data_IF_739014719583
#
_entry.id   IF_739014719583
#
_cell.length_a   1.000
_cell.length_b   1.000
_cell.length_c   1.000
_cell.angle_alpha   90.00
_cell.angle_beta   90.00
_cell.angle_gamma   90.00
#
_symmetry.space_group_name_H-M   'P 1'
#
loop_
_entity.id
_entity.type
_entity.pdbx_description
1 polymer ?
#
# COMPACT_ATOMS: atom_id res chain seq x y z
N UNK A 1 106.61 81.10 -86.72
CA UNK A 1 106.34 80.46 -85.93
C UNK A 1 105.10 81.43 -84.41
N UNK A 2 105.36 82.63 -84.91
CA UNK A 2 103.88 83.48 -83.88
C UNK A 2 102.54 83.19 -84.38
N UNK A 3 102.08 82.89 -85.96
CA UNK A 3 101.07 82.50 -86.51
C UNK A 3 100.14 81.71 -86.07
N UNK A 4 101.14 80.27 -86.23
CA UNK A 4 101.12 78.81 -86.04
C UNK A 4 100.86 78.64 -84.48
N UNK A 5 101.33 79.35 -83.93
CA UNK A 5 100.70 79.16 -81.83
C UNK A 5 99.65 80.07 -81.41
N UNK A 6 99.51 81.26 -82.13
CA UNK A 6 98.14 82.06 -82.60
C UNK A 6 96.99 81.01 -82.30
N UNK A 7 97.01 80.36 -83.86
CA UNK A 7 95.85 79.37 -84.41
C UNK A 7 95.74 78.12 -83.15
N UNK A 8 96.74 77.39 -82.85
CA UNK A 8 96.68 76.62 -81.73
C UNK A 8 96.02 76.93 -80.69
N UNK A 9 96.66 78.83 -79.91
CA UNK A 9 95.61 79.03 -78.97
C UNK A 9 94.02 79.44 -79.30
N UNK A 10 93.81 79.59 -80.20
CA UNK A 10 92.36 80.02 -81.04
C UNK A 10 91.82 78.88 -80.80
N UNK A 11 91.97 77.65 -81.38
CA UNK A 11 91.64 76.14 -81.21
C UNK A 11 91.77 75.72 -79.82
N UNK A 12 92.30 76.06 -78.69
CA UNK A 12 92.00 75.37 -77.52
C UNK A 12 90.92 76.30 -76.70
N UNK A 13 90.92 77.93 -76.96
CA UNK A 13 90.01 78.46 -76.57
C UNK A 13 88.60 78.46 -77.04
N UNK A 14 88.72 78.06 -78.56
CA UNK A 14 86.86 77.84 -79.28
C UNK A 14 87.10 76.26 -78.61
N UNK A 15 87.61 75.18 -78.03
CA UNK A 15 87.67 73.57 -77.40
C UNK A 15 86.87 73.73 -76.18
N UNK A 16 88.13 75.05 -75.09
CA UNK A 16 87.35 74.94 -74.11
C UNK A 16 86.06 75.68 -73.67
N UNK A 17 85.72 76.64 -74.78
CA UNK A 17 84.44 76.97 -74.32
C UNK A 17 83.56 76.64 -75.38
N UNK A 18 83.39 75.40 -75.86
CA UNK A 18 82.71 74.09 -76.01
C UNK A 18 82.62 73.07 -74.76
N UNK A 19 83.84 72.58 -74.27
CA UNK A 19 83.54 71.88 -73.12
C UNK A 19 82.55 73.29 -71.64
N UNK A 20 83.21 74.18 -72.00
CA UNK A 20 82.28 75.08 -70.89
C UNK A 20 81.05 75.05 -70.99
N UNK A 21 80.27 75.18 -72.04
CA UNK A 21 79.16 75.13 -72.68
C UNK A 21 78.35 73.16 -71.79
N UNK A 22 79.28 72.44 -72.79
CA UNK A 22 78.87 71.11 -71.97
C UNK A 22 78.87 70.51 -70.79
N UNK A 23 79.61 71.42 -70.06
CA UNK A 23 79.17 71.20 -68.55
C UNK A 23 78.42 71.91 -68.13
N UNK A 24 77.77 73.32 -68.88
CA UNK A 24 76.61 73.94 -68.07
C UNK A 24 75.28 73.31 -68.39
N UNK A 25 75.91 72.76 -69.65
CA UNK A 25 74.30 71.89 -70.48
C UNK A 25 73.96 70.71 -69.41
N UNK A 26 74.81 70.09 -69.32
CA UNK A 26 74.88 68.80 -68.08
C UNK A 26 74.68 69.09 -66.20
N UNK A 27 75.10 70.13 -66.39
CA UNK A 27 74.33 70.93 -64.52
C UNK A 27 72.98 71.03 -64.88
N UNK A 28 72.74 71.72 -66.08
CA UNK A 28 71.38 72.31 -66.01
C UNK A 28 70.16 70.82 -65.70
N UNK A 29 70.71 69.86 -67.30
CA UNK A 29 70.38 68.41 -67.05
C UNK A 29 69.82 67.52 -65.45
N UNK A 30 71.45 67.86 -65.02
CA UNK A 30 71.41 67.24 -63.75
C UNK A 30 70.25 67.91 -62.35
N UNK A 31 70.36 69.13 -62.13
CA UNK A 31 69.25 70.02 -61.69
C UNK A 31 67.50 69.63 -61.93
N UNK A 32 67.48 69.50 -63.37
CA UNK A 32 66.50 69.15 -63.79
C UNK A 32 65.82 67.83 -63.47
N UNK A 33 66.97 66.84 -63.42
CA UNK A 33 66.61 65.28 -62.96
C UNK A 33 66.09 65.64 -61.43
N UNK A 34 67.33 66.05 -60.59
CA UNK A 34 66.88 66.21 -59.36
C UNK A 34 65.49 66.87 -58.64
N UNK A 35 65.48 68.17 -59.60
CA UNK A 35 63.87 68.28 -59.42
C UNK A 35 62.82 67.50 -59.46
N UNK A 36 63.09 66.86 -60.65
CA UNK A 36 61.82 65.77 -61.01
C UNK A 36 62.24 64.54 -59.98
N UNK A 37 62.73 64.23 -59.78
CA UNK A 37 63.07 63.10 -58.79
C UNK A 37 62.26 63.62 -57.32
N UNK A 38 62.73 64.85 -56.89
CA UNK A 38 62.11 65.38 -55.77
C UNK A 38 60.51 65.65 -55.55
N UNK A 39 59.97 66.34 -56.68
CA UNK A 39 58.74 66.33 -57.62
C UNK A 39 57.89 65.50 -56.89
N UNK A 40 58.86 64.20 -57.68
CA UNK A 40 57.95 62.51 -57.99
C UNK A 40 58.12 62.18 -56.27
N UNK A 41 59.18 62.21 -55.77
CA UNK A 41 59.17 62.03 -54.07
C UNK A 41 57.90 62.22 -53.19
N UNK A 42 57.73 63.89 -53.60
CA UNK A 42 56.97 64.28 -52.69
C UNK A 42 55.60 63.90 -53.02
N UNK A 43 55.07 63.84 -54.47
CA UNK A 43 53.78 63.53 -55.62
C UNK A 43 53.59 62.09 -54.31
N UNK A 44 54.31 61.25 -54.40
CA UNK A 44 54.61 59.73 -53.98
C UNK A 44 54.33 59.62 -52.10
N UNK A 45 55.25 60.58 -51.49
CA UNK A 45 55.10 60.46 -49.71
C UNK A 45 53.74 61.31 -49.40
N UNK A 46 53.26 61.84 -50.53
CA UNK A 46 51.76 62.68 -50.39
C UNK A 46 50.73 61.25 -51.05
N UNK A 47 51.00 60.98 -51.59
CA UNK A 47 49.68 60.11 -52.06
C UNK A 47 49.68 58.48 -50.97
N UNK A 48 51.03 58.14 -50.41
CA UNK A 48 51.21 57.44 -49.28
C UNK A 48 50.55 57.66 -47.77
N UNK A 49 50.77 59.12 -47.55
CA UNK A 49 50.21 59.52 -46.65
C UNK A 49 48.35 59.46 -46.58
N UNK A 50 48.36 60.00 -47.99
CA UNK A 50 46.26 59.85 -47.82
C UNK A 50 46.11 58.63 -47.76
N UNK A 51 46.41 57.52 -48.25
CA UNK A 51 45.94 56.31 -48.74
C UNK A 51 46.19 55.88 -47.11
N UNK A 52 47.19 56.14 -46.14
CA UNK A 52 47.29 55.36 -45.00
C UNK A 52 46.19 56.42 -44.12
N UNK A 53 46.13 57.13 -44.39
CA UNK A 53 44.75 57.76 -43.58
C UNK A 53 43.92 58.02 -43.51
N UNK A 54 43.15 57.35 -45.23
CA UNK A 54 41.87 57.05 -44.96
C UNK A 54 41.59 55.44 -44.81
N UNK A 55 42.99 54.94 -44.71
CA UNK A 55 42.93 53.15 -44.31
C UNK A 55 43.00 53.34 -42.86
N UNK A 56 43.49 54.19 -41.81
CA UNK A 56 43.18 54.43 -40.72
C UNK A 56 41.65 54.84 -40.44
N UNK A 57 41.23 55.43 -41.01
CA UNK A 57 39.50 56.29 -40.88
C UNK A 57 38.81 54.99 -40.99
N UNK A 58 39.22 54.31 -41.81
CA UNK A 58 38.05 53.24 -42.71
C UNK A 58 38.09 52.16 -41.32
N UNK A 59 39.55 51.65 -41.20
CA UNK A 59 39.91 50.46 -39.45
C UNK A 59 39.23 51.10 -38.56
N UNK A 60 39.42 52.48 -38.10
CA UNK A 60 38.72 52.87 -37.04
C UNK A 60 36.70 53.05 -36.95
N UNK A 61 36.34 53.30 -37.70
CA UNK A 61 35.51 53.03 -38.12
C UNK A 61 34.49 51.75 -38.31
N UNK A 62 35.20 50.26 -38.95
CA UNK A 62 35.39 49.01 -38.42
C UNK A 62 34.82 49.00 -37.07
N UNK A 63 36.07 49.22 -36.26
CA UNK A 63 36.38 49.41 -34.79
C UNK A 63 35.39 50.11 -34.12
N UNK A 64 35.31 51.05 -34.34
CA UNK A 64 33.36 51.16 -34.06
C UNK A 64 32.38 50.18 -33.86
N UNK A 65 32.02 49.95 -35.17
CA UNK A 65 30.95 49.66 -35.60
C UNK A 65 30.98 48.20 -35.25
N UNK A 66 32.45 47.31 -34.74
CA UNK A 66 32.68 45.94 -33.78
C UNK A 66 32.06 46.03 -32.83
N UNK A 67 32.51 47.09 -32.04
CA UNK A 67 31.86 47.49 -30.70
C UNK A 67 30.87 47.79 -30.13
N UNK A 68 29.98 48.89 -30.98
CA UNK A 68 29.04 48.97 -30.94
C UNK A 68 28.24 47.22 -31.10
N UNK A 69 28.51 46.57 -31.86
CA UNK A 69 27.35 45.26 -32.06
C UNK A 69 27.87 44.50 -31.05
N UNK A 70 28.68 44.61 -30.33
CA UNK A 70 29.28 43.54 -29.29
C UNK A 70 28.94 44.07 -27.91
N UNK A 71 28.78 45.35 -27.89
CA UNK A 71 27.93 45.80 -27.06
C UNK A 71 26.58 45.28 -26.47
N UNK A 72 25.75 45.66 -27.92
CA UNK A 72 24.30 45.05 -28.18
C UNK A 72 24.15 43.72 -27.87
N UNK A 73 24.88 42.85 -28.65
CA UNK A 73 24.87 41.60 -27.85
C UNK A 73 25.03 41.12 -26.42
N UNK A 74 25.77 41.82 -26.12
CA UNK A 74 26.26 41.55 -24.66
C UNK A 74 24.86 42.13 -23.55
N UNK A 75 24.45 43.52 -24.05
CA UNK A 75 23.03 43.46 -23.19
C UNK A 75 22.06 42.88 -23.93
N UNK A 76 21.45 42.11 -25.06
CA UNK A 76 20.53 41.07 -25.39
C UNK A 76 20.80 40.05 -24.43
N UNK A 77 22.37 39.47 -24.33
CA UNK A 77 22.24 38.02 -23.81
C UNK A 77 22.33 38.36 -22.00
N UNK A 78 22.47 39.71 -21.32
CA UNK A 78 21.90 40.04 -20.02
C UNK A 78 20.71 39.86 -19.72
N UNK A 79 19.90 40.20 -20.93
CA UNK A 79 18.08 40.43 -20.94
C UNK A 79 17.72 39.02 -20.86
N UNK A 80 18.77 38.36 -21.58
CA UNK A 80 17.89 36.90 -21.84
C UNK A 80 18.24 35.98 -20.38
N UNK A 81 20.01 36.14 -19.99
CA UNK A 81 19.74 36.04 -18.87
C UNK A 81 18.87 36.00 -17.91
N UNK A 82 18.44 37.55 -17.69
CA UNK A 82 17.65 37.92 -16.21
C UNK A 82 15.87 36.83 -16.82
N UNK A 83 15.48 36.53 -18.11
CA UNK A 83 14.64 36.21 -18.91
C UNK A 83 14.48 35.02 -18.11
N UNK A 84 15.86 33.64 -18.41
CA UNK A 84 15.80 32.84 -17.93
C UNK A 84 15.55 32.58 -16.74
N UNK A 85 16.45 33.07 -15.94
CA UNK A 85 16.20 33.03 -14.05
C UNK A 85 14.72 33.59 -14.01
N UNK A 86 14.05 34.29 -14.44
CA UNK A 86 12.26 34.63 -13.92
C UNK A 86 11.66 33.39 -14.40
N UNK A 87 11.75 32.96 -15.67
CA UNK A 87 11.14 32.06 -15.79
C UNK A 87 11.62 30.56 -15.37
N UNK A 88 12.90 30.24 -15.15
CA UNK A 88 13.34 29.33 -13.87
C UNK A 88 12.11 29.11 -12.15
N UNK A 89 12.74 30.52 -11.90
CA UNK A 89 11.50 30.60 -10.97
C UNK A 89 9.86 30.22 -10.90
N UNK A 90 9.49 30.91 -12.38
CA UNK A 90 7.96 30.95 -12.39
C UNK A 90 7.40 28.86 -12.34
N UNK A 91 8.29 28.54 -13.09
CA UNK A 91 8.47 27.04 -13.17
C UNK A 91 8.49 26.30 -12.01
N UNK A 92 9.45 26.36 -10.98
CA UNK A 92 9.24 26.42 -9.58
C UNK A 92 8.27 26.70 -9.12
N UNK A 93 7.47 27.33 -9.06
CA UNK A 93 6.15 27.74 -8.31
C UNK A 93 5.04 26.63 -8.54
N UNK A 94 5.24 26.94 -10.08
CA UNK A 94 3.97 26.17 -10.59
C UNK A 94 4.24 24.61 -10.21
N UNK A 95 5.42 24.04 -10.34
CA UNK A 95 5.88 22.53 -9.60
C UNK A 95 5.23 22.38 -8.61
N UNK A 96 5.54 23.62 -7.66
CA UNK A 96 5.11 23.41 -6.08
C UNK A 96 3.79 23.69 -6.12
N UNK A 97 3.09 24.14 -6.96
CA UNK A 97 1.80 24.18 -6.64
C UNK A 97 1.22 23.04 -7.49
N UNK A 98 1.66 22.47 -8.17
CA UNK A 98 0.57 21.09 -8.95
C UNK A 98 1.39 19.77 -7.91
N UNK A 99 2.31 20.04 -6.83
CA UNK A 99 2.41 18.86 -5.55
C UNK A 99 1.41 19.41 -4.86
N UNK A 100 1.27 20.25 -4.21
CA UNK A 100 0.33 20.91 -2.87
C UNK A 100 -1.49 20.59 -3.72
N UNK A 101 -1.70 20.32 -4.54
CA UNK A 101 -2.90 20.23 -5.64
C UNK A 101 -2.74 18.71 -5.54
N UNK A 102 -1.82 18.01 -5.75
CA UNK A 102 -1.83 16.41 -6.05
C UNK A 102 -1.96 15.92 -4.61
N UNK A 103 -1.22 16.62 -3.82
CA UNK A 103 -1.46 16.05 -2.08
C UNK A 103 -2.86 15.90 -1.97
N UNK A 104 -3.67 17.12 -1.63
CA UNK A 104 -4.86 17.23 -2.01
C UNK A 104 -5.87 16.72 -2.83
N UNK A 105 -5.72 16.07 -3.78
CA UNK A 105 -6.63 15.41 -4.82
C UNK A 105 -6.06 13.69 -3.70
N UNK A 106 -4.93 13.18 -3.17
CA UNK A 106 -4.90 12.40 -2.72
C UNK A 106 -5.82 12.32 -1.31
N UNK A 107 -5.25 13.42 -0.45
CA UNK A 107 -6.27 13.30 0.64
C UNK A 107 -7.98 13.00 0.48
N UNK A 108 -8.74 14.04 -0.46
CA UNK A 108 -10.06 13.78 -0.88
C UNK A 108 -10.30 12.60 -1.52
N UNK A 109 -9.49 11.97 -2.26
CA UNK A 109 -9.86 10.40 -2.82
C UNK A 109 -9.64 9.30 -1.86
N UNK A 110 -8.48 9.38 -0.84
CA UNK A 110 -8.57 8.44 0.53
C UNK A 110 -9.60 8.66 1.22
N UNK A 111 -10.17 10.11 1.70
CA UNK A 111 -11.60 10.29 2.11
C UNK A 111 -13.01 9.71 1.82
N UNK A 112 -12.77 10.03 0.31
CA UNK A 112 -13.89 8.93 -0.82
C UNK A 112 -13.90 8.16 -0.46
N UNK A 113 -12.97 7.31 -0.38
CA UNK A 113 -12.64 5.68 -0.51
C UNK A 113 -13.11 5.30 0.81
N UNK A 114 -12.78 5.90 1.99
CA UNK A 114 -12.97 5.37 3.29
C UNK A 114 -14.59 5.66 3.63
N UNK A 115 -15.57 6.56 3.00
CA UNK A 115 -17.00 7.10 2.89
C UNK A 115 -17.14 5.53 2.04
N UNK A 116 -16.97 5.60 1.04
CA UNK A 116 -17.31 4.64 0.16
C UNK A 116 -17.33 2.73 1.48
N UNK A 117 -16.09 2.88 1.37
CA UNK A 117 -15.93 1.32 2.25
C UNK A 117 -17.30 1.59 3.41
N UNK A 118 -17.20 2.53 3.90
CA UNK A 118 -18.19 2.95 5.18
C UNK A 118 -19.60 2.34 4.68
N UNK A 119 -20.33 2.87 3.45
CA UNK A 119 -21.22 2.77 3.15
C UNK A 119 -21.97 1.46 2.56
N UNK A 120 -20.93 1.21 2.37
CA UNK A 120 -20.91 -0.72 1.82
C UNK A 120 -20.97 -1.58 2.55
N UNK A 121 -20.05 -1.32 4.12
CA UNK A 121 -20.82 -1.93 5.80
C UNK A 121 -22.11 -1.65 5.74
N UNK A 122 -22.46 -0.61 5.80
CA UNK A 122 -23.57 -0.51 6.13
C UNK A 122 -24.59 -0.88 5.45
N UNK A 123 -24.42 -0.89 4.29
CA UNK A 123 -25.51 -1.59 3.30
C UNK A 123 -25.64 -3.02 3.53
N UNK A 124 -24.65 -3.74 3.35
CA UNK A 124 -24.31 -5.39 3.78
C UNK A 124 -25.13 -5.38 5.36
N UNK A 125 -24.98 -4.65 6.33
CA UNK A 125 -26.22 -4.77 7.29
C UNK A 125 -27.33 -4.84 7.69
N UNK A 126 -27.59 -3.70 6.89
CA UNK A 126 -29.44 -2.91 6.22
C UNK A 126 -29.50 -4.82 5.57
N UNK A 127 -28.50 -5.22 4.31
CA UNK A 127 -29.27 -6.53 3.99
C UNK A 127 -29.18 -7.54 4.98
N UNK A 128 -28.38 -8.25 6.02
CA UNK A 128 -28.12 -9.24 6.85
C UNK A 128 -29.39 -8.70 7.65
N UNK A 129 -29.75 -7.38 8.15
CA UNK A 129 -30.64 -7.53 9.23
C UNK A 129 -32.08 -7.60 8.04
N UNK A 130 -32.27 -7.17 7.16
CA UNK A 130 -33.69 -7.62 6.36
C UNK A 130 -33.84 -9.34 6.18
N UNK A 131 -32.51 -10.26 6.41
CA UNK A 131 -32.37 -11.31 6.17
C UNK A 131 -33.01 -12.12 7.21
N UNK A 132 -32.47 -11.95 8.49
CA UNK A 132 -32.82 -12.10 9.71
C UNK A 132 -34.43 -11.56 10.22
N UNK A 133 -34.83 -10.53 9.84
CA UNK A 133 -35.87 -10.09 9.99
C UNK A 133 -37.01 -10.91 8.87
N UNK A 134 -36.80 -11.44 7.76
CA UNK A 134 -37.86 -12.09 6.79
C UNK A 134 -37.38 -13.71 7.51
N UNK A 135 -36.37 -14.18 8.24
CA UNK A 135 -36.62 -15.49 8.62
C UNK A 135 -36.80 -15.44 10.11
N UNK A 136 -37.01 -14.83 10.94
CA UNK A 136 -37.79 -14.54 12.18
C UNK A 136 -39.44 -14.50 11.88
N UNK A 137 -39.75 -13.92 10.56
CA UNK A 137 -41.04 -13.87 10.17
C UNK A 137 -41.15 -14.72 9.85
N UNK A 138 -40.88 -15.77 8.81
CA UNK A 138 -40.81 -17.30 8.63
C UNK A 138 -41.17 -18.38 9.22
N UNK A 139 -40.57 -18.16 10.61
CA UNK A 139 -40.72 -19.38 11.74
C UNK A 139 -41.28 -18.79 12.96
N UNK A 140 -41.64 -17.39 12.91
CA UNK A 140 -43.23 -17.19 13.73
C UNK A 140 -44.62 -17.44 12.97
N UNK A 141 -44.59 -17.81 11.64
CA UNK A 141 -45.68 -18.14 10.79
C UNK A 141 -45.34 -19.48 10.77
N UNK A 142 -44.31 -20.49 10.59
CA UNK A 142 -44.76 -21.81 11.07
C UNK A 142 -45.13 -22.08 12.82
N UNK A 143 -44.96 -21.20 13.64
CA UNK A 143 -45.29 -21.79 14.69
C UNK A 143 -46.61 -20.92 15.06
N UNK A 144 -47.43 -20.31 14.13
CA UNK A 144 -48.99 -19.90 14.09
C UNK A 144 -49.55 -21.01 13.79
N UNK A 145 -48.72 -21.95 12.45
CA UNK A 145 -49.49 -22.43 11.85
C UNK A 145 -49.45 -24.35 12.88
N UNK A 146 -48.75 -24.43 13.32
CA UNK A 146 -48.50 -25.42 14.25
C UNK A 146 -49.72 -25.11 15.42
N UNK A 147 -49.78 -23.87 16.45
CA UNK A 147 -50.87 -23.87 17.34
C UNK A 147 -52.05 -23.66 16.57
N UNK A 148 -52.18 -23.37 15.00
CA UNK A 148 -53.52 -23.77 14.57
C UNK A 148 -53.52 -25.23 14.34
N UNK A 149 -52.85 -25.87 14.40
CA UNK A 149 -52.86 -27.14 13.79
C UNK A 149 -53.67 -28.26 14.84
N UNK A 150 -52.56 -27.61 16.25
CA UNK A 150 -53.33 -27.91 17.64
C UNK A 150 -54.70 -27.60 17.98
N UNK A 151 -55.14 -26.43 18.21
CA UNK A 151 -56.62 -25.90 18.03
C UNK A 151 -57.54 -26.81 17.39
N UNK A 152 -57.43 -27.09 16.16
CA UNK A 152 -57.99 -27.99 15.35
C UNK A 152 -57.96 -29.53 16.11
N UNK A 153 -57.13 -29.77 16.69
CA UNK A 153 -56.96 -31.22 16.94
C UNK A 153 -57.78 -31.55 17.85
N UNK A 154 -57.75 -30.65 18.95
CA UNK A 154 -58.24 -30.37 20.07
C UNK A 154 -59.81 -29.98 19.80
N UNK A 155 -60.11 -29.07 18.97
CA UNK A 155 -62.02 -29.02 18.42
C UNK A 155 -62.36 -30.85 18.36
N UNK A 156 -61.09 -31.31 17.34
CA UNK A 156 -61.91 -32.88 16.92
C UNK A 156 -62.33 -33.68 18.00
N UNK A 157 -61.16 -33.67 19.10
CA UNK A 157 -61.06 -34.43 20.30
C UNK A 157 -62.27 -34.28 21.15
N UNK A 158 -62.72 -32.85 21.22
CA UNK A 158 -63.41 -32.08 21.75
C UNK A 158 -65.05 -33.09 21.63
N UNK A 159 -65.25 -32.93 20.47
CA UNK A 159 -66.19 -33.41 19.40
C UNK A 159 -66.68 -34.80 19.55
N UNK A 160 -65.50 -35.27 19.29
CA UNK A 160 -65.75 -37.21 19.56
C UNK A 160 -65.47 -37.45 20.86
N UNK A 161 -65.93 -36.50 22.15
CA UNK A 161 -65.77 -37.20 23.44
C UNK A 161 -67.32 -36.77 23.24
N UNK A 162 -67.81 -35.92 23.13
CA UNK A 162 -69.56 -35.31 23.42
C UNK A 162 -70.30 -36.28 21.91
N UNK A 163 -69.94 -36.95 21.50
CA UNK A 163 -70.75 -37.69 20.42
C UNK A 163 -70.40 -39.00 21.12
N UNK A 164 -69.68 -39.46 22.01
CA UNK A 164 -69.53 -40.71 22.88
C UNK A 164 -70.69 -41.21 24.15
N UNK A 165 -71.89 -40.52 24.33
CA UNK A 165 -72.51 -40.58 25.16
C UNK A 165 -74.31 -41.64 25.05
N UNK A 166 -74.09 -42.77 25.14
CA UNK A 166 -75.31 -43.79 25.23
C UNK A 166 -75.59 -43.83 26.99
N UNK A 167 -75.74 -42.72 27.61
CA UNK A 167 -75.44 -42.53 29.29
C UNK A 167 -76.51 -43.75 30.24
N UNK A 168 -76.86 -44.66 29.72
CA UNK A 168 -77.49 -45.33 30.60
C UNK A 168 -76.91 -47.08 30.83
N UNK A 169 -76.52 -47.50 30.14
CA UNK A 169 -75.21 -48.63 30.78
C UNK A 169 -73.89 -48.42 30.90
N UNK A 170 -73.39 -47.25 30.48
CA UNK A 170 -72.34 -46.69 31.28
C UNK A 170 -72.31 -46.66 32.75
N UNK A 171 -73.55 -46.01 33.20
CA UNK A 171 -73.29 -45.91 34.99
C UNK A 171 -74.08 -47.16 35.56
N UNK A 172 -74.71 -48.26 34.80
CA UNK A 172 -75.21 -49.18 35.32
C UNK A 172 -73.90 -49.62 35.52
N UNK A 173 -72.65 -50.24 34.41
CA UNK A 173 -71.31 -50.81 34.38
C UNK A 173 -70.32 -49.86 35.46
N UNK A 174 -70.64 -48.78 35.48
CA UNK A 174 -69.65 -48.49 36.97
C UNK A 174 -70.33 -48.21 38.35
N UNK A 175 -71.57 -48.23 38.57
CA UNK A 175 -72.11 -48.88 39.39
C UNK A 175 -71.46 -50.56 40.23
N UNK A 176 -71.43 -51.21 39.77
CA UNK A 176 -71.12 -52.68 39.48
C UNK A 176 -70.07 -52.43 39.67
N UNK A 177 -69.23 -52.13 38.81
CA UNK A 177 -67.75 -51.88 39.25
C UNK A 177 -66.83 -51.47 40.28
N UNK A 178 -68.05 -50.16 40.93
CA UNK A 178 -67.77 -49.44 42.07
C UNK A 178 -67.89 -50.46 43.41
N UNK A 179 -68.93 -51.12 43.44
CA UNK A 179 -69.23 -52.34 44.56
C UNK A 179 -68.41 -53.48 44.58
N UNK A 180 -67.57 -53.82 43.32
CA UNK A 180 -66.72 -54.62 43.69
C UNK A 180 -65.34 -53.99 43.59
N UNK A 181 -65.13 -52.97 43.38
CA UNK A 181 -63.96 -51.74 44.32
C UNK A 181 -64.35 -52.17 45.58
N UNK A 182 -64.86 -51.54 46.06
CA UNK A 182 -65.18 -51.44 47.33
C UNK A 182 -64.80 -52.90 47.96
N UNK A 183 -65.70 -53.99 47.92
CA UNK A 183 -65.29 -55.33 48.18
C UNK A 183 -63.38 -55.33 47.99
N UNK A 184 -62.88 -55.43 46.92
CA UNK A 184 -61.58 -55.65 46.72
C UNK A 184 -60.68 -54.85 47.85
N UNK A 185 -61.11 -53.54 47.48
CA UNK A 185 -60.75 -52.94 48.39
C UNK A 185 -60.59 -52.78 50.66
N UNK A 186 -61.62 -53.98 50.46
CA UNK A 186 -62.01 -54.75 52.24
C UNK A 186 -61.12 -55.75 52.14
N UNK A 187 -61.14 -56.29 51.35
CA UNK A 187 -60.22 -57.49 51.27
C UNK A 187 -59.13 -57.25 50.95
N UNK A 188 -58.29 -56.39 50.73
CA UNK A 188 -57.01 -55.46 50.68
C UNK A 188 -56.60 -55.14 51.93
N UNK A 189 -57.64 -54.23 52.22
CA UNK A 189 -56.91 -53.66 53.57
C UNK A 189 -57.31 -54.87 54.93
N UNK A 190 -58.07 -56.09 54.72
CA UNK A 190 -57.92 -56.84 55.32
C UNK A 190 -56.39 -57.64 55.00
N UNK A 191 -55.88 -57.84 54.20
CA UNK A 191 -54.87 -58.63 53.72
C UNK A 191 -53.48 -57.99 54.24
N UNK A 192 -53.33 -56.56 54.08
CA UNK A 192 -52.28 -55.53 54.52
C UNK A 192 -52.12 -55.40 56.29
N UNK A 193 -53.83 -55.89 56.80
CA UNK A 193 -53.85 -55.94 58.45
C UNK A 193 -53.08 -57.15 58.23
N UNK A 194 -52.98 -58.22 58.37
CA UNK A 194 -52.67 -59.40 58.30
C UNK A 194 -51.13 -59.50 58.05
N UNK A 195 -50.80 -58.86 56.79
CA UNK A 195 -48.98 -58.51 56.45
C UNK A 195 -48.43 -57.24 57.48
N UNK A 196 -49.16 -56.88 58.28
CA UNK A 196 -48.66 -56.34 59.45
C UNK A 196 -48.15 -56.71 60.19
N UNK A 197 -49.32 -57.54 60.77
CA UNK A 197 -48.85 -58.44 61.87
C UNK A 197 -48.08 -59.10 61.52
N UNK A 198 -47.70 -60.08 60.30
CA UNK A 198 -46.45 -61.18 60.14
C UNK A 198 -45.21 -59.88 60.10
N UNK A 199 -45.33 -58.78 59.47
CA UNK A 199 -44.14 -58.06 59.71
C UNK A 199 -43.97 -57.77 61.37
N UNK A 200 -44.63 -56.98 62.09
CA UNK A 200 -44.56 -56.94 63.28
C UNK A 200 -43.60 -58.05 63.75
N UNK A 201 -44.41 -59.41 63.86
CA UNK A 201 -43.85 -60.74 64.11
C UNK A 201 -42.20 -61.03 63.28
N UNK A 202 -42.45 -61.01 61.95
CA UNK A 202 -40.89 -61.04 61.43
C UNK A 202 -40.16 -60.05 62.27
N UNK A 203 -40.03 -58.69 62.04
CA UNK A 203 -39.33 -57.16 62.91
C UNK A 203 -38.73 -58.46 64.43
N UNK A 204 -39.49 -58.22 65.27
CA UNK A 204 -39.68 -58.90 66.49
C UNK A 204 -38.24 -60.28 66.19
N UNK A 205 -38.73 -61.40 65.35
CA UNK A 205 -37.44 -62.02 65.00
C UNK A 205 -36.29 -61.57 64.74
N UNK A 206 -36.03 -60.70 63.68
CA UNK A 206 -35.08 -60.01 63.25
C UNK A 206 -34.32 -59.35 64.09
N UNK A 207 -35.13 -58.63 65.09
CA UNK A 207 -34.36 -57.67 66.29
C UNK A 207 -33.85 -58.89 67.21
N UNK A 208 -34.08 -60.14 67.37
CA UNK A 208 -34.20 -61.13 68.42
C UNK A 208 -32.28 -61.77 67.66
N UNK A 209 -32.55 -62.12 66.39
CA UNK A 209 -31.20 -62.48 65.92
C UNK A 209 -29.97 -61.43 65.72
N UNK A 210 -30.66 -60.02 65.43
CA UNK A 210 -29.31 -58.55 65.90
C UNK A 210 -29.00 -58.79 66.80
N UNK A 211 -29.89 -58.82 68.04
CA UNK A 211 -29.28 -58.58 69.42
C UNK A 211 -28.18 -60.14 69.28
N UNK A 212 -28.85 -61.15 68.78
CA UNK A 212 -27.43 -62.47 68.80
C UNK A 212 -26.43 -62.31 68.32
N UNK A 213 -26.37 -61.89 66.84
CA UNK A 213 -25.19 -61.41 65.85
C UNK A 213 -24.61 -60.20 66.73
N UNK A 214 -25.34 -59.06 67.11
CA UNK A 214 -24.00 -58.01 67.46
C UNK A 214 -23.33 -59.03 68.93
N UNK A 215 -24.18 -59.44 69.36
CA UNK A 215 -23.58 -60.40 70.86
C UNK A 215 -22.00 -60.93 70.81
N UNK A 216 -21.91 -61.27 69.34
CA UNK A 216 -21.22 -62.29 68.44
C UNK A 216 -20.19 -61.32 67.88
N UNK A 217 -20.51 -60.20 67.12
CA UNK A 217 -19.71 -58.71 66.45
C UNK A 217 -18.89 -58.27 67.48
N UNK A 218 -19.60 -58.54 68.25
CA UNK A 218 -18.55 -57.46 69.32
C UNK A 218 -17.22 -59.06 70.00
N UNK A 219 -17.13 -60.08 69.23
CA UNK A 219 -15.89 -61.07 69.72
C UNK A 219 -15.48 -61.16 68.38
N UNK A 220 -15.35 -60.39 67.70
CA UNK A 220 -14.27 -59.93 66.21
C UNK A 220 -14.27 -58.83 65.75
N UNK A 221 -12.80 -58.17 66.28
CA UNK A 221 -12.54 -56.78 66.03
C UNK A 221 -10.95 -57.01 65.07
N UNK A 222 -10.64 -57.44 64.69
CA UNK A 222 -9.72 -57.22 63.75
C UNK A 222 -9.75 -57.73 61.71
N UNK A 223 -9.70 -56.67 60.91
CA UNK A 223 -9.27 -57.04 59.42
C UNK A 223 -10.41 -56.41 58.55
N UNK A 224 -10.16 -54.59 58.34
CA UNK A 224 -10.25 -54.55 56.70
C UNK A 224 -9.91 -52.62 56.52
N UNK A 225 -8.73 -52.45 55.83
CA UNK A 225 -8.03 -51.61 55.59
C UNK A 225 -9.01 -50.70 54.20
N UNK A 226 -8.42 -49.64 54.06
CA UNK A 226 -9.66 -48.58 53.44
C UNK A 226 -9.22 -47.87 51.97
N UNK A 227 -8.77 -48.23 51.14
CA UNK A 227 -9.41 -46.95 49.83
C UNK A 227 -8.12 -45.86 49.21
N UNK A 228 -7.19 -45.44 50.26
CA UNK A 228 -6.46 -44.22 50.23
C UNK A 228 -5.57 -44.66 49.10
N UNK A 229 -5.08 -45.83 48.61
CA UNK A 229 -3.97 -46.12 48.22
C UNK A 229 -4.42 -46.22 46.13
N UNK A 230 -5.79 -45.78 46.04
CA UNK A 230 -5.66 -45.97 44.38
C UNK A 230 -5.77 -44.77 43.92
N UNK A 231 -5.37 -43.51 43.94
CA UNK A 231 -5.59 -42.06 43.11
C UNK A 231 -4.43 -41.35 42.92
N UNK A 232 -3.35 -42.32 43.15
CA UNK A 232 -1.92 -41.20 42.85
C UNK A 232 -1.52 -41.69 41.53
N UNK A 233 -1.98 -42.72 40.26
CA UNK A 233 -1.28 -43.25 39.07
C UNK A 233 -1.88 -42.55 37.67
N UNK A 234 -1.82 -41.17 37.59
CA UNK A 234 -1.74 -40.77 36.41
C UNK A 234 -0.98 -39.19 36.34
N UNK A 235 0.42 -39.40 35.65
CA UNK A 235 1.26 -38.34 35.93
C UNK A 235 1.33 -37.39 35.40
N UNK A 236 1.45 -36.20 35.19
CA UNK A 236 2.17 -34.93 34.51
C UNK A 236 2.97 -34.94 33.68
N UNK A 237 3.88 -36.84 33.55
CA UNK A 237 4.90 -36.67 32.46
C UNK A 237 4.87 -37.01 31.40
N UNK A 238 3.02 -37.60 31.35
CA UNK A 238 2.67 -38.23 29.78
C UNK A 238 2.26 -36.70 29.15
N UNK A 239 1.60 -35.84 29.92
CA UNK A 239 1.62 -34.49 29.19
C UNK A 239 2.72 -33.67 28.76
N UNK A 240 3.73 -33.71 29.66
CA UNK A 240 5.16 -33.17 28.88
C UNK A 240 6.00 -33.32 27.65
N UNK A 241 5.75 -34.86 27.78
CA UNK A 241 6.51 -35.65 26.35
C UNK A 241 5.67 -35.33 25.40
N UNK A 242 4.58 -35.47 25.50
CA UNK A 242 3.36 -35.18 24.09
C UNK A 242 3.21 -33.85 23.32
N UNK A 243 3.45 -32.93 24.83
CA UNK A 243 3.92 -31.72 23.73
C UNK A 243 5.31 -30.91 23.19
N UNK A 244 6.07 -31.95 23.90
CA UNK A 244 7.56 -31.79 22.97
C UNK A 244 7.54 -32.19 21.96
N UNK A 245 7.15 -33.34 21.81
CA UNK A 245 6.68 -34.14 20.26
C UNK A 245 5.97 -32.92 19.33
N UNK A 246 5.07 -32.63 19.72
CA UNK A 246 4.44 -31.31 18.94
C UNK A 246 5.11 -30.49 18.49
N UNK A 247 6.43 -29.89 19.53
CA UNK A 247 7.23 -28.63 18.74
C UNK A 247 7.96 -28.91 18.74
N UNK A 248 8.42 -30.36 18.46
CA UNK A 248 9.31 -31.35 17.09
C UNK A 248 8.53 -30.94 15.67
N UNK A 249 7.75 -31.40 15.47
CA UNK A 249 6.80 -31.79 14.45
C UNK A 249 6.44 -30.31 13.70
N UNK A 250 6.58 -29.04 14.61
CA UNK A 250 6.40 -27.97 13.83
C UNK A 250 7.66 -27.24 13.66
N UNK A 251 8.78 -27.46 13.93
CA UNK A 251 9.55 -26.69 13.77
C UNK A 251 10.18 -27.36 12.44
N UNK A 252 10.54 -28.96 12.26
CA UNK A 252 10.48 -29.65 11.20
C UNK A 252 9.28 -28.70 9.58
N UNK A 253 8.67 -28.87 10.18
CA UNK A 253 7.37 -28.25 9.26
C UNK A 253 7.70 -26.61 8.75
N UNK A 254 8.09 -25.73 9.51
CA UNK A 254 8.71 -24.74 9.30
C UNK A 254 9.97 -24.45 8.44
N UNK A 255 10.95 -25.38 8.56
CA UNK A 255 12.11 -25.56 7.79
C UNK A 255 11.59 -25.97 6.29
N UNK A 256 10.90 -27.12 6.27
CA UNK A 256 10.17 -27.43 5.08
C UNK A 256 9.49 -26.54 4.03
N UNK A 257 8.48 -25.47 4.90
CA UNK A 257 7.98 -24.55 4.47
C UNK A 257 9.12 -23.67 3.84
N UNK A 258 10.15 -23.12 4.36
CA UNK A 258 11.38 -22.00 3.98
C UNK A 258 11.82 -22.54 2.85
N UNK A 259 12.27 -23.79 2.62
CA UNK A 259 12.89 -24.40 1.59
C UNK A 259 12.08 -24.54 -0.11
N UNK A 260 10.89 -24.76 0.89
CA UNK A 260 9.81 -24.56 -1.04
C UNK A 260 9.22 -22.88 -0.85
N UNK A 261 9.11 -22.21 -0.09
CA UNK A 261 9.36 -20.90 -0.48
C UNK A 261 10.76 -20.21 -1.33
N UNK A 262 12.04 -20.66 -0.82
CA UNK A 262 13.11 -20.30 -1.35
C UNK A 262 12.76 -20.53 -2.89
N UNK A 263 12.46 -22.25 -3.22
CA UNK A 263 12.53 -22.71 -4.46
C UNK A 263 11.20 -21.75 -5.35
N UNK A 264 10.19 -21.46 -4.80
CA UNK A 264 9.84 -20.50 -5.37
C UNK A 264 9.59 -19.30 -5.46
N UNK A 265 10.33 -18.64 -5.15
CA UNK A 265 11.07 -17.39 -4.89
C UNK A 265 11.84 -17.46 -6.37
N UNK A 266 12.77 -18.40 -6.89
CA UNK A 266 13.77 -18.79 -7.51
C UNK A 266 13.42 -18.95 -8.58
N UNK A 267 11.96 -19.89 -8.85
CA UNK A 267 11.87 -19.74 -10.10
C UNK A 267 10.53 -19.45 -10.69
N UNK A 268 9.20 -18.81 -9.66
CA UNK A 268 8.09 -18.47 -10.36
C UNK A 268 7.90 -17.63 -8.56
N UNK A 269 8.04 -16.57 -8.54
CA UNK A 269 7.44 -15.82 -7.25
C UNK A 269 6.26 -15.43 -6.74
N UNK A 270 5.22 -15.18 -8.54
CA UNK A 270 4.37 -14.97 -8.63
C UNK A 270 3.01 -15.99 -7.83
N UNK A 271 3.97 -17.29 -7.64
CA UNK A 271 2.78 -18.09 -6.94
C UNK A 271 2.04 -17.24 -5.27
N UNK A 272 3.34 -17.04 -4.38
CA UNK A 272 3.45 -16.87 -3.47
C UNK A 272 2.69 -15.58 -3.18
N UNK A 273 1.69 -14.69 -4.29
CA UNK A 273 0.91 -13.58 -4.21
C UNK A 273 -0.43 -13.89 -3.68
N UNK A 274 -0.53 -13.98 -2.52
CA UNK A 274 -1.86 -13.93 -1.21
C UNK A 274 -2.79 -12.99 -2.27
N UNK A 275 -4.03 -13.66 -2.83
CA UNK A 275 -4.90 -12.25 -3.84
C UNK A 275 -5.67 -12.51 -2.53
N UNK A 276 -5.72 -10.80 -1.99
CA UNK A 276 -6.69 -10.46 -1.32
C UNK A 276 -7.94 -10.25 -2.27
N UNK A 277 -8.68 -11.70 -1.87
CA UNK A 277 -10.62 -11.22 -1.98
C UNK A 277 -10.72 -10.13 -1.53
N UNK A 278 -11.20 -9.28 -1.97
CA UNK A 278 -12.00 -8.43 -1.57
C UNK A 278 -13.21 -8.42 -0.92
#
# INVERSE_FOLDING_TARGET
DSLANGDLKCKLKQGNTQLVHRVHELEEQLKDQESRADQTLEEETHRHRETYCKMERDKNTDIELLSNRVQQLEEENGEMKLNVCKLKSQTEKLDQEKQRMTDRLEDTSLRLKDEMDLYRKMMDKLWQNRHEFQKEREAMQELIEDLRRELEHLQLFKLGSEAGQGAGLSEYNAKTREIEMEHEVKRLKQENFKLRDQNDDLNSQILSLSLYEAKNLFACHTKAQSLAAEIDNASRDELVDALKEQECVNLRLRQYMDKIILAILDHNPSILEIKSNS
#
